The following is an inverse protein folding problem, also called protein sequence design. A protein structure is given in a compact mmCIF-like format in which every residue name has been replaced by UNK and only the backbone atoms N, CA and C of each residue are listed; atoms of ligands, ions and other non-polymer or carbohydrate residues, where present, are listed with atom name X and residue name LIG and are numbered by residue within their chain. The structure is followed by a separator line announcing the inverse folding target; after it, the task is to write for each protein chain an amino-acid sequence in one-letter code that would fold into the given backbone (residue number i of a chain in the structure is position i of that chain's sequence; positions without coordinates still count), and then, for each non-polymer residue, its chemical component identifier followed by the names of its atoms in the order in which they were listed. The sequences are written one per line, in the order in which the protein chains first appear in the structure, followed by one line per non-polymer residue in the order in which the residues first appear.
data_IF_887997423886
#
_entry.id   IF_887997423886
#
_cell.length_a   1.000
_cell.length_b   1.000
_cell.length_c   1.000
_cell.angle_alpha   90.00
_cell.angle_beta   90.00
_cell.angle_gamma   90.00
#
_symmetry.space_group_name_H-M   'P 1'
#
loop_
_entity.id
_entity.type
_entity.pdbx_description
1 polymer ?
#
# COMPACT_ATOMS: atom_id res chain seq x y z
N UNK A 1 -7.81 17.20 -0.31
CA UNK A 1 -7.60 15.86 -1.20
C UNK A 1 -6.26 15.08 -0.11
N UNK A 2 -7.53 13.48 -0.61
CA UNK A 2 -6.59 12.84 0.26
C UNK A 2 -5.06 12.23 0.16
N UNK A 3 -4.01 12.05 0.36
CA UNK A 3 -2.35 12.11 0.20
C UNK A 3 -2.43 10.50 0.62
N UNK A 4 -1.52 9.38 -0.77
CA UNK A 4 -1.01 8.54 -0.29
C UNK A 4 -0.49 8.16 -0.85
N UNK A 5 0.62 7.60 0.35
CA UNK A 5 2.47 7.42 -0.17
C UNK A 5 2.27 5.50 -0.81
N UNK A 6 2.95 5.60 -1.90
CA UNK A 6 3.02 3.89 -2.34
C UNK A 6 4.22 3.85 -2.62
N UNK A 7 4.33 2.70 -2.08
CA UNK A 7 5.55 1.45 -1.84
C UNK A 7 5.78 1.09 -2.46
N UNK A 8 6.79 0.87 -3.94
CA UNK A 8 7.11 -0.36 -4.56
C UNK A 8 8.31 -0.02 -5.73
N UNK A 9 9.21 -1.05 -5.80
CA UNK A 9 10.31 -0.64 -6.56
C UNK A 9 10.35 -1.53 -7.68
N UNK A 10 9.18 -2.31 -7.87
CA UNK A 10 8.51 -2.13 -9.52
C UNK A 10 8.09 -1.44 -10.26
N UNK A 11 9.06 -0.53 -11.15
CA UNK A 11 8.76 0.98 -10.78
C UNK A 11 7.49 1.12 -12.23
N UNK A 12 7.66 0.16 -12.98
CA UNK A 12 6.20 -0.17 -14.19
C UNK A 12 4.29 -0.26 -13.51
N UNK A 13 4.71 -1.19 -12.33
CA UNK A 13 3.51 -1.47 -11.71
C UNK A 13 3.55 -0.28 -10.72
N UNK A 14 4.29 0.43 -10.15
CA UNK A 14 4.34 1.25 -9.21
C UNK A 14 3.98 3.37 -9.84
N UNK A 15 3.99 3.09 -11.49
CA UNK A 15 3.87 4.58 -12.16
C UNK A 15 2.44 3.92 -12.96
N UNK A 16 2.24 3.05 -12.65
CA UNK A 16 0.56 2.65 -13.05
C UNK A 16 -0.57 2.36 -11.78
N UNK A 17 0.23 1.80 -10.63
CA UNK A 17 -0.60 2.63 -9.32
C UNK A 17 -0.96 3.96 -9.28
N UNK A 18 0.52 4.98 -9.55
CA UNK A 18 0.49 6.27 -9.58
C UNK A 18 -0.38 6.99 -10.33
N UNK A 19 -0.40 6.74 -11.55
CA UNK A 19 -1.06 7.31 -12.68
C UNK A 19 -2.34 7.17 -12.16
N UNK A 20 -3.11 6.08 -11.92
CA UNK A 20 -4.22 5.61 -11.46
C UNK A 20 -4.63 6.08 -10.05
N UNK A 21 -4.19 6.43 -9.08
CA UNK A 21 -4.49 7.13 -8.04
C UNK A 21 -4.73 8.64 -8.44
N UNK A 22 -4.02 8.98 -9.27
CA UNK A 22 -4.07 10.73 -9.50
C UNK A 22 -4.88 10.75 -10.14
N UNK A 23 -5.83 10.09 -11.07
CA UNK A 23 -6.27 10.03 -12.36
C UNK A 23 -7.94 9.55 -11.34
N UNK A 24 -7.41 9.36 -10.41
CA UNK A 24 -8.54 9.40 -9.31
C UNK A 24 -8.90 10.39 -8.15
N UNK A 25 -8.19 11.07 -8.11
CA UNK A 25 -8.34 12.49 -7.21
C UNK A 25 -7.32 12.79 -5.89
N UNK A 26 -6.76 11.37 -6.24
CA UNK A 26 -5.77 11.65 -4.59
C UNK A 26 -4.36 12.14 -5.16
N UNK A 27 -3.90 12.71 -4.27
CA UNK A 27 -2.45 13.34 -4.52
C UNK A 27 -1.38 12.05 -4.27
N UNK A 28 -0.70 11.25 -5.03
CA UNK A 28 -0.01 10.29 -4.67
C UNK A 28 1.14 10.15 -5.06
N UNK A 29 2.53 9.42 -4.29
CA UNK A 29 3.75 9.78 -4.31
C UNK A 29 4.01 8.44 -4.43
N UNK A 30 5.28 7.58 -5.70
CA UNK A 30 5.92 6.79 -5.64
C UNK A 30 7.10 6.93 -4.57
N UNK A 31 7.47 6.22 -3.78
CA UNK A 31 8.10 5.64 -2.56
C UNK A 31 9.19 4.30 -2.79
N UNK A 32 10.44 4.26 -2.19
CA UNK A 32 10.93 3.04 -1.93
C UNK A 32 10.87 2.30 -0.50
N UNK A 33 11.81 1.64 -0.59
CA UNK A 33 11.54 0.70 0.76
C UNK A 33 12.08 1.63 2.40
N UNK A 34 12.25 2.45 1.94
CA UNK A 34 13.01 3.71 3.25
C UNK A 34 11.81 4.79 3.27
N UNK A 35 10.42 4.68 2.82
CA UNK A 35 9.60 5.31 2.80
C UNK A 35 9.28 5.68 4.46
N UNK A 36 8.42 7.06 4.66
CA UNK A 36 7.69 7.45 5.47
C UNK A 36 6.68 8.14 4.90
N UNK A 37 5.22 7.49 5.62
CA UNK A 37 4.39 8.38 5.63
C UNK A 37 3.92 9.80 5.59
N UNK A 38 4.56 10.52 6.51
CA UNK A 38 4.53 12.04 6.52
C UNK A 38 3.23 12.39 7.18
N UNK A 39 2.11 11.48 7.71
CA UNK A 39 0.83 12.26 8.06
C UNK A 39 -0.22 11.67 6.81
N UNK A 40 0.12 10.53 5.99
CA UNK A 40 -0.38 10.24 4.68
C UNK A 40 -2.30 9.64 5.19
N UNK A 41 -2.71 10.06 4.62
CA UNK A 41 -3.96 8.77 4.44
C UNK A 41 -4.27 7.88 4.78
N UNK A 42 -3.20 7.22 3.47
CA UNK A 42 -2.80 5.64 3.10
C UNK A 42 -1.53 5.31 3.17
N UNK A 43 -1.18 4.71 2.96
CA UNK A 43 -0.06 3.61 2.84
C UNK A 43 -0.06 1.96 1.82
N UNK A 44 0.30 2.48 0.99
CA UNK A 44 0.33 0.87 -0.03
C UNK A 44 1.18 0.60 -0.67
N UNK A 45 1.49 -0.51 0.40
CA UNK A 45 2.76 -1.64 0.22
C UNK A 45 3.02 -2.91 -0.85
N UNK A 46 3.62 -2.52 -1.62
CA UNK A 46 3.86 -4.07 -3.13
C UNK A 46 4.58 -5.16 -1.84
N UNK A 47 3.90 -6.12 -1.71
CA UNK A 47 4.49 -7.39 -1.12
C UNK A 47 4.73 -8.28 -1.69
N UNK A 48 4.72 -8.34 -2.88
CA UNK A 48 5.53 -9.17 -3.46
C UNK A 48 6.77 -8.75 -4.41
N UNK A 49 7.61 -7.82 -3.91
CA UNK A 49 8.60 -7.34 -4.21
C UNK A 49 9.88 -8.58 -4.05
N UNK A 50 10.65 -8.54 -4.44
CA UNK A 50 12.20 -9.32 -3.80
C UNK A 50 13.11 -8.64 -3.42
N UNK A 51 12.73 -7.00 -3.53
CA UNK A 51 13.95 -5.84 -3.35
C UNK A 51 13.68 -5.56 -1.90
N UNK A 52 12.50 -6.13 -1.11
CA UNK A 52 12.12 -5.61 0.03
C UNK A 52 11.44 -6.50 0.69
N UNK A 53 11.09 -6.49 2.13
CA UNK A 53 10.06 -7.15 2.93
C UNK A 53 8.86 -6.13 3.31
N UNK A 54 7.92 -6.13 2.71
CA UNK A 54 7.23 -5.13 2.92
C UNK A 54 6.21 -5.42 4.11
N UNK A 55 6.22 -6.54 4.62
CA UNK A 55 4.67 -6.42 6.45
C UNK A 55 6.40 -5.94 6.91
N UNK A 56 7.42 -6.38 6.97
CA UNK A 56 8.57 -5.87 8.13
C UNK A 56 8.57 -4.44 7.96
N UNK A 57 8.21 -3.78 7.00
CA UNK A 57 8.57 -2.30 6.59
C UNK A 57 7.10 -1.62 7.75
N UNK A 58 6.02 -2.45 7.23
CA UNK A 58 4.74 -1.90 7.59
C UNK A 58 5.09 -1.69 9.68
N UNK A 59 5.26 -3.18 10.38
CA UNK A 59 6.23 -3.66 11.60
C UNK A 59 6.78 -2.53 11.98
N UNK A 60 8.03 -2.03 11.27
CA UNK A 60 8.57 -1.04 11.46
C UNK A 60 7.96 0.23 12.10
N UNK A 61 7.38 0.73 10.92
CA UNK A 61 6.49 1.86 11.11
C UNK A 61 5.09 1.94 12.13
N UNK A 62 4.89 1.26 12.14
CA UNK A 62 3.72 0.56 13.38
C UNK A 62 4.53 0.66 14.71
N UNK A 63 5.47 0.25 14.85
CA UNK A 63 6.14 0.31 16.50
C UNK A 63 6.38 1.88 16.41
N UNK A 64 7.16 2.55 15.51
CA UNK A 64 7.88 3.94 15.67
C UNK A 64 6.36 4.92 15.58
N UNK A 65 5.38 4.69 15.48
CA UNK A 65 4.08 5.45 15.34
C UNK A 65 3.83 6.16 14.41
N UNK A 66 4.90 5.76 13.20
CA UNK A 66 4.80 6.40 11.82
C UNK A 66 3.10 6.24 11.46
N UNK A 67 2.63 5.31 11.98
CA UNK A 67 1.39 4.56 10.71
C UNK A 67 -0.06 5.43 11.50
N UNK A 68 0.01 6.24 12.55
CA UNK A 68 -1.10 6.90 13.57
C UNK A 68 -2.05 7.48 12.21
N UNK A 69 -3.09 7.02 12.31
CA UNK A 69 -3.89 7.59 11.38
C UNK A 69 -3.76 7.46 10.18
N UNK A 70 -2.83 6.24 9.77
CA UNK A 70 -2.82 6.48 8.32
C UNK A 70 -2.95 4.86 7.68
N UNK A 71 -4.02 4.35 7.43
CA UNK A 71 -4.70 3.44 6.97
C UNK A 71 -4.13 3.05 5.84
N UNK A 72 -3.33 1.03 5.78
CA UNK A 72 -2.45 0.82 5.27
C UNK A 72 -3.43 -0.27 4.20
N UNK A 73 -3.08 -0.74 2.81
CA UNK A 73 -3.15 -1.80 1.80
C UNK A 73 -1.85 -2.51 1.60
N UNK A 74 -1.85 -3.65 1.86
CA UNK A 74 -0.96 -4.40 1.17
C UNK A 74 -1.48 -4.97 -0.39
N UNK A 75 -0.56 -4.88 -0.97
CA UNK A 75 -0.25 -5.40 -2.65
C UNK A 75 0.34 -6.82 -2.75
N UNK A 76 -0.46 -7.99 -2.70
CA UNK A 76 0.41 -9.27 -2.82
C UNK A 76 -0.14 -10.05 -4.34
N UNK A 77 0.67 -11.26 -4.13
CA UNK A 77 0.87 -12.06 -5.47
C UNK A 77 -0.37 -12.80 -5.25
N UNK A 78 -1.06 -13.05 -6.07
CA UNK A 78 -2.50 -14.14 -5.49
C UNK A 78 -1.87 -15.80 -5.39
N UNK A 79 -0.90 -16.00 -5.49
CA UNK A 79 -0.42 -17.40 -5.33
C UNK A 79 0.36 -17.28 -3.77
N UNK A 80 0.31 -16.61 -3.44
CA UNK A 80 1.24 -16.32 -2.19
C UNK A 80 0.25 -16.12 -0.67
N UNK A 81 -0.54 -17.09 -0.65
CA UNK A 81 -1.15 -17.15 0.67
C UNK A 81 -0.31 -16.61 1.93
N UNK A 82 0.70 -17.30 2.06
CA UNK A 82 1.42 -17.27 3.22
C UNK A 82 1.71 -15.43 3.41
N UNK A 83 2.03 -14.59 2.52
CA UNK A 83 2.57 -13.29 2.15
C UNK A 83 1.53 -12.58 2.76
N UNK A 84 -0.05 -12.89 2.45
CA UNK A 84 -1.20 -12.54 2.69
C UNK A 84 -1.63 -12.71 3.99
N UNK A 85 -1.15 -14.16 4.81
CA UNK A 85 -1.84 -14.06 6.37
C UNK A 85 -0.24 -13.34 7.15
N UNK A 86 0.63 -13.48 6.77
CA UNK A 86 1.85 -12.58 7.47
C UNK A 86 1.32 -11.02 7.34
N UNK A 87 0.67 -10.79 6.16
CA UNK A 87 0.02 -8.96 5.91
C UNK A 87 -0.97 -9.19 7.05
N UNK A 88 -1.81 -10.06 7.08
CA UNK A 88 -2.88 -9.63 8.18
C UNK A 88 -3.16 -9.68 9.10
N UNK A 89 -1.99 -10.57 10.09
CA UNK A 89 -1.36 -10.73 11.13
C UNK A 89 -0.60 -9.41 11.47
N UNK A 90 0.20 -8.68 10.43
CA UNK A 90 0.55 -7.35 10.48
C UNK A 90 -0.16 -6.43 10.96
N UNK A 91 -1.39 -6.62 10.82
CA UNK A 91 -2.22 -5.41 10.93
C UNK A 91 -2.87 -4.42 10.06
N UNK A 92 -2.70 -4.59 8.57
CA UNK A 92 -2.90 -4.55 7.52
C UNK A 92 -4.60 -3.94 7.65
N UNK A 93 -4.78 -2.60 7.35
CA UNK A 93 -6.38 -2.85 7.26
C UNK A 93 -7.19 -3.56 5.79
N UNK A 94 -6.21 -3.99 4.88
CA UNK A 94 -6.65 -4.40 3.42
C UNK A 94 -5.33 -4.97 3.10
N UNK A 95 -5.38 -6.01 2.37
CA UNK A 95 -4.49 -6.86 1.77
C UNK A 95 -5.43 -7.63 0.00
N UNK A 96 -4.71 -6.97 -1.02
CA UNK A 96 -5.55 -6.90 -1.99
C UNK A 96 -4.48 -7.67 -2.98
N UNK A 97 -4.85 -8.92 -4.51
CA UNK A 97 -3.57 -9.24 -5.21
C UNK A 97 -3.28 -7.76 -6.18
N UNK A 98 -2.23 -8.40 -7.06
CA UNK A 98 -1.73 -7.12 -7.77
C UNK A 98 -3.18 -7.04 -8.69
N UNK A 99 -3.61 -8.05 -9.57
CA UNK A 99 -4.01 -7.98 -10.91
C UNK A 99 -5.74 -7.16 -10.10
N UNK A 100 -5.90 -7.00 -8.83
CA UNK A 100 -7.29 -6.31 -8.48
C UNK A 100 -6.79 -5.02 -8.23
N UNK A 101 -5.59 -4.57 -7.58
CA UNK A 101 -5.00 -3.08 -7.45
C UNK A 101 -4.77 -2.80 -8.90
N UNK A 102 -4.81 -3.35 -9.97
CA UNK A 102 -4.34 -3.13 -11.44
C UNK A 102 -6.00 -2.24 -12.08
N UNK A 103 -6.69 -3.29 -11.27
CA UNK A 103 -8.20 -2.77 -11.93
C UNK A 103 -9.27 -1.92 -11.22
N UNK A 104 -9.12 -2.10 -10.09
CA UNK A 104 -9.85 -1.48 -8.67
C UNK A 104 -9.29 0.05 -7.94
N UNK A 105 -7.75 -0.23 -7.99
CA UNK A 105 -7.01 0.51 -7.41
C UNK A 105 -7.37 1.67 -6.80
N UNK A 106 -8.23 2.43 -7.46
CA UNK A 106 -8.50 4.16 -6.97
C UNK A 106 -9.73 4.01 -5.91
N UNK A 107 -10.87 2.75 -6.59
CA UNK A 107 -12.06 2.38 -5.72
C UNK A 107 -11.49 1.72 -4.68
N UNK A 108 -10.56 0.98 -4.10
CA UNK A 108 -10.06 0.38 -3.54
C UNK A 108 -9.78 1.49 -2.38
N UNK A 109 -8.82 2.40 -2.84
CA UNK A 109 -8.10 2.88 -1.55
C UNK A 109 -9.62 4.32 -1.35
N UNK A 110 -10.44 4.47 -2.09
CA UNK A 110 -11.57 4.97 -1.30
C UNK A 110 -12.43 4.22 -0.59
N UNK A 111 -12.52 3.48 -0.33
CA UNK A 111 -13.45 2.76 0.37
C UNK A 111 -12.37 2.05 1.73
N UNK A 112 -10.93 2.03 1.54
CA UNK A 112 -10.18 1.92 2.53
C UNK A 112 -10.27 3.11 3.58
N UNK A 113 -10.48 4.01 2.88
CA UNK A 113 -10.33 6.23 3.66
C UNK A 113 -11.68 6.08 4.08
N UNK A 114 -13.03 5.63 3.53
CA UNK A 114 -14.10 5.57 4.32
C UNK A 114 -14.72 4.69 5.11
N UNK A 115 -13.88 3.68 5.07
CA UNK A 115 -14.54 2.78 6.07
C UNK A 115 -15.34 1.68 5.63
N UNK A 116 -15.41 1.70 4.21
CA UNK A 116 -17.08 0.98 3.55
C UNK A 116 -16.16 -0.23 2.87
#
# INVERSE_FOLDING_TARGET
MARVVAVFDDLLLGSNVLGMLRAGGFEATLSGADAHPDGADALIVDLASTGFDGVALVERLRESGELEGTRTLGVYSHVDVDTRRRAEAAGFDRVVPRSRMAREGGALVERLLTGS
#
